data_IF_509062479030
#
_entry.id   IF_509062479030
#
_cell.length_a   1.000
_cell.length_b   1.000
_cell.length_c   1.000
_cell.angle_alpha   90.00
_cell.angle_beta   90.00
_cell.angle_gamma   90.00
#
_symmetry.space_group_name_H-M   'P 1'
#
loop_
_entity.id
_entity.type
_entity.pdbx_description
1 polymer ?
#
# COMPACT_ATOMS: atom_id res chain seq x y z
N UNK A 1 9.06 -10.76 8.88
CA UNK A 1 7.31 -10.00 9.10
C UNK A 1 6.74 -10.30 9.73
N UNK A 2 5.77 -9.06 10.54
CA UNK A 2 4.59 -9.55 11.38
C UNK A 2 3.57 -8.67 11.13
N UNK A 3 2.28 -8.58 11.40
CA UNK A 3 1.61 -7.74 12.32
C UNK A 3 2.26 -6.20 13.14
N UNK A 4 1.72 -5.09 12.49
CA UNK A 4 2.51 -4.03 13.32
C UNK A 4 1.76 -4.03 14.41
N UNK A 5 1.97 -3.91 15.68
CA UNK A 5 1.64 -4.15 16.77
C UNK A 5 2.13 -1.98 18.08
N UNK A 6 1.15 -1.76 18.77
CA UNK A 6 1.69 -0.78 19.72
C UNK A 6 3.13 -0.91 20.10
N UNK A 7 3.72 0.40 19.53
CA UNK A 7 5.15 0.79 19.92
C UNK A 7 5.55 1.13 18.03
N UNK A 8 4.92 0.20 17.43
CA UNK A 8 5.22 0.33 15.88
C UNK A 8 5.21 2.06 15.10
N UNK A 9 4.32 2.38 15.83
CA UNK A 9 3.68 4.14 15.31
C UNK A 9 4.66 4.86 14.54
N UNK A 10 5.92 5.42 15.59
CA UNK A 10 6.69 5.82 15.56
C UNK A 10 7.75 5.81 13.93
N UNK A 11 8.16 4.19 13.73
CA UNK A 11 8.60 3.59 12.80
C UNK A 11 8.20 3.67 11.62
N UNK A 12 6.67 3.09 11.35
CA UNK A 12 5.35 3.46 10.38
C UNK A 12 5.54 4.78 9.71
N UNK A 13 5.20 5.72 10.83
CA UNK A 13 5.19 6.83 10.42
C UNK A 13 6.10 7.96 9.66
N UNK A 14 8.09 7.89 10.16
CA UNK A 14 8.58 7.75 9.65
C UNK A 14 8.88 7.50 8.20
N UNK A 15 8.54 6.05 7.81
CA UNK A 15 8.71 5.46 7.07
C UNK A 15 7.12 6.16 5.77
N UNK A 16 6.31 6.14 6.11
CA UNK A 16 5.04 6.99 5.32
C UNK A 16 5.67 8.95 5.21
N UNK A 17 6.20 9.14 5.76
CA UNK A 17 6.57 10.56 5.31
C UNK A 17 7.77 10.51 4.35
N UNK A 18 8.56 9.80 5.18
CA UNK A 18 9.79 9.17 3.65
C UNK A 18 9.35 9.14 2.65
N UNK A 19 8.35 8.32 2.49
CA UNK A 19 7.95 8.09 0.74
C UNK A 19 7.09 9.20 0.33
N UNK A 20 6.09 9.88 1.49
CA UNK A 20 4.97 11.09 0.75
C UNK A 20 6.03 12.14 0.54
N UNK A 21 6.73 12.49 1.23
CA UNK A 21 8.34 13.04 0.63
C UNK A 21 8.97 13.29 -0.85
N UNK A 22 9.07 12.12 -0.86
CA UNK A 22 9.82 11.10 -2.10
C UNK A 22 8.97 11.41 -3.31
N UNK A 23 7.47 11.42 -2.79
CA UNK A 23 6.41 11.32 -3.88
C UNK A 23 5.79 13.09 -4.66
N UNK A 24 5.73 13.49 -3.07
CA UNK A 24 4.78 15.04 -3.35
C UNK A 24 5.63 15.93 -2.96
N UNK A 25 7.12 16.09 -2.01
CA UNK A 25 7.88 16.99 -2.00
C UNK A 25 7.68 17.51 -0.81
N UNK A 26 8.53 17.90 -0.17
CA UNK A 26 8.35 18.64 1.44
C UNK A 26 7.65 19.74 1.24
N UNK A 27 7.31 20.68 0.50
CA UNK A 27 6.54 21.71 0.41
C UNK A 27 5.34 20.99 0.28
N UNK A 28 4.83 20.37 -0.31
CA UNK A 28 3.41 20.34 -0.25
C UNK A 28 3.37 19.59 1.00
N UNK A 29 3.93 18.59 1.93
CA UNK A 29 3.76 17.93 3.10
C UNK A 29 3.91 19.03 4.04
N UNK A 30 4.61 20.28 3.89
CA UNK A 30 4.71 21.37 5.14
C UNK A 30 3.08 21.90 4.78
N UNK A 31 2.69 22.16 3.59
CA UNK A 31 0.87 22.93 3.19
C UNK A 31 0.31 22.82 3.68
N UNK A 32 0.21 20.69 3.41
CA UNK A 32 -1.15 20.24 5.05
C UNK A 32 -0.41 20.16 5.61
N UNK A 33 0.22 20.55 6.34
CA UNK A 33 0.99 20.39 8.15
C UNK A 33 0.79 18.67 8.14
N UNK A 34 1.54 18.04 7.59
CA UNK A 34 1.52 16.44 8.02
C UNK A 34 3.00 16.77 8.33
N UNK A 35 2.89 16.06 8.99
CA UNK A 35 4.36 15.87 10.27
C UNK A 35 4.50 14.30 10.58
N UNK A 36 5.65 13.44 11.10
CA UNK A 36 5.61 12.73 11.50
C UNK A 36 5.13 12.21 13.00
N UNK A 37 5.05 13.53 13.54
CA UNK A 37 4.20 13.19 15.01
C UNK A 37 2.63 13.15 14.63
N UNK A 38 2.06 13.63 13.66
CA UNK A 38 0.81 13.71 13.48
C UNK A 38 0.40 12.60 12.80
N UNK A 39 1.18 12.17 12.62
CA UNK A 39 1.27 10.76 12.07
C UNK A 39 1.53 9.64 12.81
N UNK A 40 1.96 9.75 13.83
CA UNK A 40 2.40 8.49 14.49
C UNK A 40 1.40 8.87 15.62
N UNK A 41 0.71 9.78 15.92
CA UNK A 41 -0.58 9.96 17.11
C UNK A 41 -1.68 9.13 16.22
N UNK A 42 -1.65 9.23 14.39
CA UNK A 42 -2.94 8.46 13.88
C UNK A 42 -2.73 7.30 13.79
N UNK A 43 -1.30 7.14 13.46
CA UNK A 43 -1.16 5.09 13.82
C UNK A 43 -1.40 4.56 15.21
N UNK A 44 -0.96 5.62 16.29
CA UNK A 44 -1.18 5.23 17.50
C UNK A 44 -3.09 4.83 18.33
N UNK A 45 -3.53 5.72 17.80
CA UNK A 45 -5.05 5.64 17.52
C UNK A 45 -5.40 4.04 16.82
N UNK A 46 -5.03 3.88 15.41
CA UNK A 46 -5.66 2.78 14.64
C UNK A 46 -4.70 1.48 15.50
N UNK A 47 -3.51 1.23 15.75
CA UNK A 47 -3.01 0.24 16.47
C UNK A 47 -3.55 -0.19 17.75
N UNK A 48 -4.47 0.88 18.55
CA UNK A 48 -4.94 0.68 19.52
C UNK A 48 -6.76 0.33 19.25
N UNK A 49 -7.39 0.92 18.16
CA UNK A 49 -8.47 -0.34 17.82
C UNK A 49 -8.41 -1.65 17.05
N UNK A 50 -9.28 -1.81 17.48
CA UNK A 50 -9.66 -3.62 16.57
C UNK A 50 -9.51 -2.98 15.50
N UNK A 51 -8.47 -4.35 14.69
CA UNK A 51 -8.65 -3.90 13.08
C UNK A 51 -9.49 -4.32 12.23
N UNK A 52 -10.26 -2.98 11.13
CA UNK A 52 -11.23 -3.85 10.64
C UNK A 52 -11.21 -5.08 9.88
N UNK A 53 -12.36 -5.73 9.73
CA UNK A 53 -12.26 -7.04 9.06
C UNK A 53 -11.55 -6.99 7.88
N UNK A 54 -10.75 -8.53 7.26
CA UNK A 54 -10.35 -7.60 5.91
C UNK A 54 -9.05 -6.83 5.54
N UNK A 55 -8.47 -6.23 7.02
CA UNK A 55 -7.61 -5.07 7.22
C UNK A 55 -6.22 -6.05 6.92
N UNK A 56 -5.22 -5.66 6.67
CA UNK A 56 -3.78 -6.01 7.06
C UNK A 56 -2.93 -4.71 7.30
N UNK A 57 -2.01 -4.38 8.26
CA UNK A 57 -0.80 -3.97 8.66
C UNK A 57 -0.08 -4.28 8.82
N UNK A 58 0.97 -5.19 8.12
CA UNK A 58 2.00 -5.75 8.38
C UNK A 58 3.71 -5.01 8.35
N UNK A 59 4.54 -5.35 9.03
CA UNK A 59 5.81 -4.43 8.78
C UNK A 59 7.34 -5.95 8.78
N UNK A 60 7.85 -4.83 7.91
CA UNK A 60 9.15 -6.13 8.32
C UNK A 60 10.38 -5.12 8.73
N UNK A 61 11.34 -6.35 8.81
CA UNK A 61 12.01 -6.28 9.88
C UNK A 61 13.59 -6.29 9.44
N UNK A 62 14.40 -5.73 9.29
CA UNK A 62 15.95 -6.40 9.22
C UNK A 62 16.71 -6.16 10.74
N UNK A 63 16.54 -7.28 11.06
CA UNK A 63 17.43 -7.44 12.41
C UNK A 63 16.11 -7.13 13.68
N UNK A 64 16.31 -5.90 14.27
CA UNK A 64 15.29 -5.80 15.27
C UNK A 64 14.47 -4.25 14.44
N UNK A 65 15.02 -3.41 13.31
CA UNK A 65 14.30 -2.41 12.92
C UNK A 65 13.56 -2.39 12.03
N UNK A 66 12.70 -1.92 12.06
CA UNK A 66 11.18 -1.63 11.01
C UNK A 66 11.66 -1.15 9.98
N UNK A 67 12.09 -1.14 8.29
CA UNK A 67 12.37 -1.08 7.42
C UNK A 67 11.67 -0.95 6.31
N UNK A 68 10.52 -1.32 6.78
CA UNK A 68 9.28 -1.09 5.59
C UNK A 68 8.02 -1.32 6.38
N UNK A 69 6.76 -1.33 5.42
CA UNK A 69 5.26 -1.84 6.03
C UNK A 69 4.36 -1.81 4.99
N UNK A 70 3.59 -2.37 5.07
CA UNK A 70 2.31 -2.42 4.40
C UNK A 70 1.32 -2.62 4.50
N UNK A 71 -0.10 -1.51 4.14
CA UNK A 71 -0.91 -1.48 4.65
C UNK A 71 -2.15 -2.21 3.48
N UNK A 72 -3.13 -2.94 3.48
CA UNK A 72 -3.55 -3.62 2.88
C UNK A 72 -5.72 -3.77 3.41
N UNK A 73 -6.63 -3.47 2.87
CA UNK A 73 -7.82 -3.82 2.87
C UNK A 73 -8.70 -3.40 2.50
N UNK A 74 -10.13 -3.86 2.46
CA UNK A 74 -11.08 -3.54 1.18
C UNK A 74 -11.15 -2.75 0.56
N UNK A 75 -11.03 -3.50 -0.68
CA UNK A 75 -10.82 -2.25 -1.91
C UNK A 75 -11.80 -1.82 -2.21
N UNK A 76 -12.31 -0.50 -2.84
CA UNK A 76 -13.21 0.39 -3.34
C UNK A 76 -14.37 -0.69 -4.75
N UNK A 77 -15.44 -0.80 -4.67
CA UNK A 77 -15.95 -0.93 -5.87
C UNK A 77 -15.64 -0.93 -6.93
N UNK A 78 -15.00 -1.35 -8.09
CA UNK A 78 -13.90 -0.80 -9.60
C UNK A 78 -15.69 -0.85 -10.08
N UNK A 79 -16.53 0.40 -10.94
CA UNK A 79 -16.88 0.09 -11.96
C UNK A 79 -16.09 -0.71 -13.13
N UNK A 80 -16.88 -1.62 -13.51
CA UNK A 80 -16.64 -2.63 -14.34
C UNK A 80 -17.47 -2.49 -15.67
N UNK A 81 -18.42 -0.91 -15.59
CA UNK A 81 -18.86 -0.87 -16.95
C UNK A 81 -17.68 -0.58 -18.24
N UNK A 82 -16.33 -0.64 -18.19
CA UNK A 82 -15.11 -0.46 -19.34
C UNK A 82 -14.76 -1.57 -19.55
N UNK A 83 -15.24 -2.68 -19.29
CA UNK A 83 -15.41 -3.81 -19.87
C UNK A 83 -13.94 -4.95 -19.37
N UNK A 84 -13.33 -4.81 -18.73
CA UNK A 84 -11.67 -5.11 -18.38
C UNK A 84 -11.53 -5.37 -16.70
N UNK A 85 -12.93 -5.56 -16.25
CA UNK A 85 -12.25 -6.17 -14.83
C UNK A 85 -12.50 -7.65 -14.71
N UNK A 86 -11.25 -8.01 -13.95
CA UNK A 86 -10.81 -9.10 -13.61
C UNK A 86 -12.40 -9.68 -12.57
N UNK A 87 -12.62 -8.85 -11.84
CA UNK A 87 -13.86 -9.25 -10.98
C UNK A 87 -15.23 -9.68 -11.87
N UNK A 88 -15.75 -10.63 -12.21
CA UNK A 88 -16.92 -11.52 -12.64
C UNK A 88 -17.93 -10.92 -11.51
N UNK A 89 -18.90 -10.31 -11.79
CA UNK A 89 -20.18 -10.58 -11.09
C UNK A 89 -20.14 -10.23 -9.72
N UNK A 90 -19.93 -8.92 -9.07
CA UNK A 90 -19.71 -8.99 -7.59
C UNK A 90 -18.40 -8.62 -7.14
N UNK A 91 -17.73 -7.46 -6.81
CA UNK A 91 -16.53 -6.90 -5.90
C UNK A 91 -16.25 -7.31 -4.91
N UNK A 92 -17.01 -8.25 -4.25
CA UNK A 92 -16.84 -9.07 -2.93
C UNK A 92 -15.94 -9.73 -2.73
N UNK A 93 -14.72 -9.21 -1.97
CA UNK A 93 -13.45 -9.85 -2.10
C UNK A 93 -12.02 -9.48 -2.69
N UNK A 94 -12.71 -7.95 -3.10
CA UNK A 94 -11.18 -7.55 -3.87
C UNK A 94 -10.31 -6.37 -2.31
N UNK A 95 -9.18 -7.27 -2.40
CA UNK A 95 -8.08 -6.11 -1.54
C UNK A 95 -7.66 -5.20 -2.47
N UNK A 96 -7.80 -4.00 -1.35
CA UNK A 96 -6.46 -2.90 -2.14
C UNK A 96 -5.55 -2.82 -1.01
N UNK A 97 -4.26 -2.95 -2.07
CA UNK A 97 -3.13 -2.41 -1.41
C UNK A 97 -2.75 -0.67 -1.33
N UNK A 98 -3.19 -0.07 -0.09
CA UNK A 98 -2.84 1.63 -0.08
C UNK A 98 -1.60 1.69 0.31
N UNK A 99 -1.12 1.15 1.03
CA UNK A 99 0.55 1.69 0.84
C UNK A 99 1.12 0.31 0.93
N UNK A 100 2.52 0.92 0.63
CA UNK A 100 3.90 -0.67 0.61
C UNK A 100 5.14 0.18 0.09
N UNK A 101 5.45 0.23 1.33
CA UNK A 101 6.90 0.89 1.78
C UNK A 101 8.08 0.68 2.10
N UNK A 102 9.27 0.71 1.74
CA UNK A 102 10.32 0.27 2.02
C UNK A 102 11.33 1.20 2.28
N UNK A 103 12.33 1.47 3.69
CA UNK A 103 13.26 2.69 3.60
C UNK A 103 14.21 2.12 2.58
N UNK A 104 14.05 3.31 1.87
CA UNK A 104 15.11 3.35 0.16
C UNK A 104 16.65 2.82 0.55
N UNK A 105 17.42 3.01 1.91
CA UNK A 105 18.59 1.96 3.00
C UNK A 105 18.69 0.96 2.58
N UNK A 106 17.39 -0.09 2.59
CA UNK A 106 16.97 -1.68 2.88
C UNK A 106 16.51 -2.26 1.52
N UNK A 107 15.95 -1.06 0.33
CA UNK A 107 15.97 -1.68 -1.13
C UNK A 107 16.09 -2.81 -1.38
N UNK A 108 15.92 -3.44 -2.37
CA UNK A 108 16.83 -4.44 -2.96
C UNK A 108 17.24 -6.07 -2.01
N UNK A 109 17.00 -5.55 -1.25
CA UNK A 109 16.70 -6.87 0.15
C UNK A 109 15.28 -7.74 -0.51
N UNK A 110 14.56 -7.39 -0.79
CA UNK A 110 13.49 -8.25 -1.01
C UNK A 110 12.76 -7.98 -0.05
N UNK A 111 12.14 -6.84 0.93
CA UNK A 111 11.66 -6.74 1.65
C UNK A 111 10.09 -6.24 1.24
N UNK A 112 9.90 -5.98 0.23
CA UNK A 112 8.43 -5.60 -0.65
C UNK A 112 7.89 -6.51 -1.32
N UNK A 113 8.94 -7.49 -2.06
CA UNK A 113 8.00 -8.13 -2.25
C UNK A 113 7.70 -9.99 -1.23
N UNK A 114 8.25 -9.69 -0.23
CA UNK A 114 8.05 -10.10 1.30
C UNK A 114 6.76 -9.77 1.76
N UNK A 115 6.56 -8.07 1.78
CA UNK A 115 5.54 -7.90 2.49
C UNK A 115 4.45 -8.16 1.81
N UNK A 116 4.47 -7.64 0.13
CA UNK A 116 3.27 -8.43 -0.72
C UNK A 116 2.66 -9.26 -0.70
N UNK A 117 3.89 -10.58 -0.78
CA UNK A 117 3.39 -11.67 -0.51
C UNK A 117 2.61 -12.10 0.87
N UNK A 118 2.67 -11.35 1.90
CA UNK A 118 2.24 -12.07 3.27
C UNK A 118 0.99 -11.04 3.11
N UNK A 119 0.53 -9.73 2.36
CA UNK A 119 -0.34 -9.94 1.63
C UNK A 119 -1.47 -10.37 1.35
N UNK A 120 -1.07 -11.16 0.49
CA UNK A 120 -1.57 -12.02 -0.45
C UNK A 120 -2.33 -12.81 0.32
N UNK A 121 -1.33 -13.72 1.10
CA UNK A 121 -1.32 -14.76 1.65
C UNK A 121 -2.58 -14.78 3.47
N UNK A 122 -2.73 -13.38 3.42
CA UNK A 122 -3.89 -12.82 4.22
C UNK A 122 -5.42 -12.39 3.78
N UNK A 123 -4.93 -12.65 2.44
CA UNK A 123 -5.96 -12.17 1.47
C UNK A 123 -6.85 -13.36 0.45
N UNK A 124 -7.94 -13.43 0.20
CA UNK A 124 -8.75 -13.88 -0.83
C UNK A 124 -8.83 -13.60 -2.02
N UNK A 125 -9.13 -14.08 -3.54
CA UNK A 125 -9.58 -12.96 -4.40
C UNK A 125 -8.40 -12.26 -5.10
N UNK A 126 -8.83 -11.14 -5.29
CA UNK A 126 -8.18 -10.54 -6.21
C UNK A 126 -7.43 -9.30 -5.41
N UNK A 127 -6.35 -8.79 -5.82
CA UNK A 127 -5.45 -7.65 -4.98
C UNK A 127 -5.47 -6.69 -5.66
N UNK A 128 -5.43 -5.28 -5.93
CA UNK A 128 -5.43 -4.32 -6.81
C UNK A 128 -4.55 -3.16 -5.89
N UNK A 129 -3.82 -2.25 -6.97
CA UNK A 129 -3.28 -1.39 -6.46
C UNK A 129 -3.62 -0.33 -7.10
N UNK A 130 -3.33 1.08 -7.00
CA UNK A 130 -3.46 2.07 -7.56
C UNK A 130 -1.74 3.07 -7.97
N UNK A 131 -1.41 3.02 -9.00
CA UNK A 131 -0.10 3.53 -9.22
C UNK A 131 -0.18 4.56 -10.38
N UNK A 132 1.17 5.52 -9.92
CA UNK A 132 1.02 6.46 -10.79
C UNK A 132 1.38 6.52 -12.17
N UNK A 133 1.14 7.35 -12.78
CA UNK A 133 0.46 7.04 -14.54
C UNK A 133 2.23 7.08 -14.75
N UNK A 134 3.26 7.67 -14.37
CA UNK A 134 4.86 8.10 -14.50
C UNK A 134 5.56 7.25 -13.51
N UNK A 135 4.78 6.15 -12.56
CA UNK A 135 5.73 5.44 -11.83
C UNK A 135 6.10 4.04 -12.23
N UNK A 136 7.38 4.58 -13.20
CA UNK A 136 8.21 2.59 -13.80
C UNK A 136 8.77 2.18 -12.75
N UNK A 137 9.37 2.51 -12.07
CA UNK A 137 9.62 1.66 -10.74
C UNK A 137 8.75 0.93 -10.38
N UNK A 138 7.46 1.27 -9.64
CA UNK A 138 6.28 0.96 -9.05
C UNK A 138 5.59 -0.06 -10.29
N UNK A 139 5.52 0.56 -11.44
CA UNK A 139 4.98 -0.80 -12.37
C UNK A 139 5.68 -2.00 -12.46
N UNK A 140 6.81 -1.45 -12.39
CA UNK A 140 8.36 -2.89 -13.43
C UNK A 140 7.63 -4.26 -12.00
N UNK A 141 7.83 -3.27 -10.60
CA UNK A 141 7.88 -3.76 -9.39
C UNK A 141 6.75 -4.77 -9.26
N UNK A 142 5.86 -4.32 -9.57
CA UNK A 142 4.27 -4.85 -9.53
C UNK A 142 4.16 -5.55 -10.67
N UNK A 143 4.28 -5.89 -11.71
CA UNK A 143 4.25 -6.40 -12.86
C UNK A 143 4.97 -7.83 -12.83
N UNK A 144 6.48 -7.74 -12.00
CA UNK A 144 7.71 -8.50 -11.70
C UNK A 144 6.59 -9.74 -10.44
N UNK A 145 5.76 -8.70 -9.58
CA UNK A 145 4.87 -9.77 -8.60
C UNK A 145 3.55 -10.49 -9.02
N UNK A 146 3.48 -10.32 -11.15
CA UNK A 146 2.34 -11.27 -11.81
C UNK A 146 1.12 -10.06 -11.90
N UNK A 147 1.19 -8.83 -11.02
CA UNK A 147 0.43 -7.66 -11.43
C UNK A 147 0.02 -7.33 -12.83
N UNK A 148 -0.82 -7.16 -13.52
CA UNK A 148 -1.27 -6.30 -14.66
C UNK A 148 -2.12 -5.42 -14.67
N UNK A 149 -1.91 -4.47 -15.85
CA UNK A 149 -2.98 -3.19 -15.65
C UNK A 149 -4.24 -3.56 -15.84
N UNK A 150 -5.20 -3.20 -15.40
CA UNK A 150 -6.80 -3.46 -15.60
C UNK A 150 -7.79 -2.71 -16.52
N UNK A 151 -7.15 -1.61 -16.85
CA UNK A 151 -7.25 -0.89 -17.42
C UNK A 151 -8.58 0.49 -16.92
N UNK A 152 -8.74 0.03 -15.57
CA UNK A 152 -8.76 1.31 -14.51
C UNK A 152 -8.05 2.59 -14.77
N UNK A 153 -8.49 4.14 -14.39
CA UNK A 153 -8.19 5.30 -14.61
C UNK A 153 -8.21 5.90 -13.60
N UNK A 154 -7.89 6.77 -12.61
CA UNK A 154 -8.17 7.66 -11.70
C UNK A 154 -7.59 9.12 -11.89
N UNK A 155 -8.28 10.05 -11.39
CA UNK A 155 -7.25 11.43 -11.21
C UNK A 155 -7.09 11.55 -9.35
N UNK A 156 -5.86 11.45 -8.74
CA UNK A 156 -5.62 11.91 -7.78
C UNK A 156 -4.44 13.56 -7.28
N UNK A 157 -5.43 14.59 -7.29
CA UNK A 157 -5.37 16.01 -7.25
C UNK A 157 -4.54 16.38 -8.68
N UNK A 158 -3.52 16.56 -8.90
CA UNK A 158 -3.08 16.38 -10.62
C UNK A 158 -2.44 15.67 -11.30
N UNK A 159 -2.50 14.60 -10.23
CA UNK A 159 -1.73 12.93 -10.43
C UNK A 159 -2.48 12.17 -11.59
N UNK A 160 -2.48 11.83 -12.47
CA UNK A 160 -3.27 9.75 -12.47
C UNK A 160 -2.75 8.52 -12.09
N UNK A 161 -3.63 7.89 -11.99
CA UNK A 161 -3.35 6.75 -11.50
C UNK A 161 -3.94 5.42 -11.89
N UNK A 162 -3.49 4.73 -12.76
CA UNK A 162 -3.49 3.54 -13.09
C UNK A 162 -4.27 2.25 -12.16
N UNK A 163 -4.72 1.29 -12.45
CA UNK A 163 -5.03 0.27 -11.86
C UNK A 163 -4.28 -0.71 -12.10
N UNK A 164 -3.67 -1.44 -11.34
CA UNK A 164 -3.10 -2.83 -11.63
C UNK A 164 -3.63 -3.91 -10.49
N UNK A 165 -3.58 -4.97 -10.82
CA UNK A 165 -4.45 -6.41 -10.24
C UNK A 165 -3.61 -7.21 -10.86
N UNK A 166 -4.42 -8.46 -9.50
CA UNK A 166 -3.50 -10.22 -9.69
C UNK A 166 -4.86 -10.77 -8.94
N UNK A 167 -5.27 -11.48 -9.51
CA UNK A 167 -5.84 -12.88 -8.74
C UNK A 167 -4.90 -14.24 -8.11
N UNK A 168 -5.05 -13.86 -6.88
CA UNK A 168 -4.65 -15.60 -6.43
C UNK A 168 -5.78 -16.84 -6.68
N UNK A 169 -4.91 -17.54 -7.22
CA UNK A 169 -5.82 -18.92 -7.22
C UNK A 169 -6.00 -19.74 -5.87
#
# INVERSE_FOLDING_TARGET
>A
MRPAQRGDEGAIARLQVGAWRTLMGEEALASQGITEELLARRWEATLSAPSPAGSALLVALHANTIVGFALAGPGEAVDTSSGHSPAGEGSEGATQVYELVVDPNFRRAGHASRLLAAVADLTSGVLHVWIGADDEERQRFYTSAGFAPSGGVRTLGDQAQHMWWARRD
#
